data_IF_257756901253
#
_entry.id   IF_257756901253
#
_cell.length_a   1.000
_cell.length_b   1.000
_cell.length_c   1.000
_cell.angle_alpha   90.00
_cell.angle_beta   90.00
_cell.angle_gamma   90.00
#
_symmetry.space_group_name_H-M   'P 1'
#
loop_
_entity.id
_entity.type
_entity.pdbx_description
1 polymer ?
#
# COMPACT_ATOMS: atom_id res chain seq x y z
N UNK A 1 21.96 10.61 -27.58
CA UNK A 1 21.03 10.37 -26.93
C UNK A 1 20.97 9.45 -25.77
N UNK A 2 22.11 8.63 -25.65
CA UNK A 2 21.86 7.01 -25.20
C UNK A 2 22.79 7.53 -23.71
N UNK A 3 23.67 8.50 -23.54
CA UNK A 3 24.06 8.57 -22.06
C UNK A 3 23.53 10.14 -21.47
N UNK A 4 22.74 10.29 -21.90
CA UNK A 4 22.28 11.57 -20.94
C UNK A 4 21.05 10.21 -20.24
N UNK A 5 20.80 10.07 -21.01
CA UNK A 5 19.26 8.93 -20.63
C UNK A 5 19.71 7.45 -19.35
N UNK A 6 21.07 7.16 -19.51
CA UNK A 6 22.01 6.38 -18.83
C UNK A 6 22.49 7.46 -17.23
N UNK A 7 22.83 8.49 -17.85
CA UNK A 7 22.97 9.52 -16.28
C UNK A 7 21.60 10.04 -15.47
N UNK A 8 20.70 10.48 -16.47
CA UNK A 8 19.69 10.46 -15.75
C UNK A 8 18.70 9.51 -14.76
N UNK A 9 19.41 7.95 -15.47
CA UNK A 9 18.68 6.69 -14.09
C UNK A 9 20.05 6.22 -13.24
N UNK A 10 21.09 7.03 -14.04
CA UNK A 10 22.25 7.07 -12.62
C UNK A 10 21.88 7.86 -11.66
N UNK A 11 22.05 9.04 -11.85
CA UNK A 11 21.01 10.32 -11.13
C UNK A 11 19.54 10.09 -10.20
N UNK A 12 18.57 9.54 -10.99
CA UNK A 12 17.70 8.82 -10.62
C UNK A 12 17.82 7.39 -9.44
N UNK A 13 18.73 6.98 -9.67
CA UNK A 13 18.86 5.76 -8.56
C UNK A 13 19.89 6.20 -7.68
N UNK A 14 20.79 6.79 -7.71
CA UNK A 14 21.62 7.67 -6.45
C UNK A 14 20.33 8.54 -5.88
N UNK A 15 19.48 9.46 -6.16
CA UNK A 15 18.01 9.88 -5.94
C UNK A 15 17.65 8.89 -5.15
N UNK A 16 17.50 7.61 -5.24
CA UNK A 16 16.66 6.40 -4.29
C UNK A 16 17.13 6.36 -3.06
N UNK A 17 18.90 6.70 -3.03
CA UNK A 17 19.43 6.59 -2.25
C UNK A 17 19.18 8.14 -0.90
N UNK A 18 18.92 8.94 -1.35
CA UNK A 18 18.06 10.23 -0.72
C UNK A 18 16.92 10.01 0.15
N UNK A 19 16.40 9.19 -0.81
CA UNK A 19 15.33 8.47 0.79
C UNK A 19 15.26 7.95 1.60
N UNK A 20 16.72 7.48 1.35
CA UNK A 20 17.52 6.38 2.44
C UNK A 20 17.55 7.60 3.89
N UNK A 21 18.52 8.42 3.06
CA UNK A 21 19.10 9.38 4.03
C UNK A 21 18.12 10.27 5.00
N UNK A 22 17.06 10.66 4.31
CA UNK A 22 15.51 11.57 5.00
C UNK A 22 15.08 10.46 5.90
N UNK A 23 15.12 8.94 5.89
CA UNK A 23 14.87 7.83 6.58
C UNK A 23 15.61 7.81 8.31
N UNK A 24 16.55 8.44 7.70
CA UNK A 24 17.42 8.76 8.82
C UNK A 24 17.04 9.38 9.96
N UNK A 25 16.50 10.72 9.81
CA UNK A 25 15.96 11.38 10.79
C UNK A 25 15.08 11.33 11.75
N UNK A 26 14.27 10.14 11.10
CA UNK A 26 13.21 9.51 11.74
C UNK A 26 13.30 8.63 12.95
N UNK A 27 14.37 7.95 13.16
CA UNK A 27 15.29 7.51 13.72
C UNK A 27 15.87 7.57 14.77
N UNK A 28 15.98 8.26 15.61
CA UNK A 28 17.06 8.30 16.55
C UNK A 28 18.20 6.78 16.88
N UNK A 29 19.49 6.95 16.37
CA UNK A 29 20.35 6.22 16.15
C UNK A 29 20.31 4.93 16.40
N UNK A 30 19.75 4.14 17.35
CA UNK A 30 19.37 2.90 18.27
C UNK A 30 18.34 2.12 17.81
N UNK A 31 17.17 2.68 17.32
CA UNK A 31 16.24 1.90 15.97
C UNK A 31 16.24 1.70 14.42
N UNK A 32 16.91 2.45 14.10
CA UNK A 32 17.43 2.68 12.59
C UNK A 32 17.45 1.46 11.84
N UNK A 33 18.50 0.74 12.38
CA UNK A 33 19.01 -0.66 12.36
C UNK A 33 17.86 -1.65 12.10
N UNK A 34 16.72 -1.17 13.38
CA UNK A 34 15.88 -2.30 13.83
C UNK A 34 14.57 -2.15 12.39
N UNK A 35 14.50 -0.85 12.48
CA UNK A 35 13.53 -0.84 10.53
C UNK A 35 13.74 -1.10 9.84
N UNK A 36 15.01 -0.70 9.25
CA UNK A 36 15.82 -0.68 8.46
C UNK A 36 16.12 -2.97 7.52
N UNK A 37 16.10 -3.44 8.88
CA UNK A 37 16.29 -4.82 9.04
C UNK A 37 14.81 -5.34 8.60
N UNK A 38 14.12 -5.25 9.52
CA UNK A 38 12.43 -5.18 9.35
C UNK A 38 11.53 -4.60 7.88
N UNK A 39 12.30 -3.53 7.24
CA UNK A 39 12.11 -3.19 5.67
C UNK A 39 12.85 -4.29 4.69
N UNK A 40 13.74 -4.66 5.11
CA UNK A 40 14.98 -4.94 3.73
C UNK A 40 14.25 -6.60 4.31
N UNK A 41 13.92 -7.50 4.98
CA UNK A 41 13.00 -8.47 5.34
C UNK A 41 11.70 -8.37 4.76
N UNK A 42 10.89 -7.40 4.81
CA UNK A 42 9.81 -7.03 4.33
C UNK A 42 10.10 -7.50 2.66
N UNK A 43 10.73 -6.77 2.20
CA UNK A 43 10.96 -6.59 0.36
C UNK A 43 11.66 -7.73 0.10
N UNK A 44 11.96 -8.21 0.89
CA UNK A 44 12.85 -9.51 0.38
C UNK A 44 11.42 -11.14 0.53
N UNK A 45 10.71 -10.78 1.28
CA UNK A 45 9.62 -11.61 1.86
C UNK A 45 8.47 -11.07 0.51
N UNK A 46 8.36 -9.91 -0.01
CA UNK A 46 6.80 -9.37 -0.39
C UNK A 46 7.70 -10.18 -2.13
N UNK A 47 8.95 -10.17 -2.38
CA UNK A 47 9.43 -10.68 -3.70
C UNK A 47 9.40 -11.96 -3.87
N UNK A 48 9.32 -12.50 -2.73
CA UNK A 48 9.39 -13.77 -2.84
C UNK A 48 7.84 -14.84 -3.02
N UNK A 49 6.76 -13.52 -2.93
CA UNK A 49 5.75 -14.25 -3.03
C UNK A 49 5.18 -15.09 -4.44
N UNK A 50 4.04 -16.00 -3.94
CA UNK A 50 3.46 -16.75 -4.95
C UNK A 50 2.82 -15.73 -5.87
N UNK A 51 2.03 -15.22 -5.46
CA UNK A 51 1.25 -13.94 -6.11
C UNK A 51 1.77 -13.44 -6.91
N UNK A 52 3.28 -12.87 -6.88
CA UNK A 52 3.91 -12.63 -7.74
C UNK A 52 4.61 -13.84 -8.72
N UNK A 53 4.28 -14.79 -9.20
CA UNK A 53 4.33 -15.72 -10.42
C UNK A 53 2.83 -15.27 -11.28
N UNK A 54 2.93 -14.82 -12.55
CA UNK A 54 1.69 -14.47 -12.86
C UNK A 54 1.28 -14.95 -13.92
N UNK A 55 0.28 -15.81 -13.86
CA UNK A 55 0.14 -16.48 -15.84
C UNK A 55 -0.98 -15.71 -16.41
N UNK A 56 0.11 -15.33 -17.13
CA UNK A 56 -0.64 -14.29 -18.56
C UNK A 56 -1.47 -15.16 -19.75
N UNK A 57 -2.94 -14.95 -19.68
CA UNK A 57 -3.65 -16.00 -20.05
C UNK A 57 -3.94 -16.33 -21.35
N UNK A 58 -3.81 -15.00 -22.26
CA UNK A 58 -3.54 -14.84 -23.74
C UNK A 58 -2.65 -15.32 -24.16
N UNK A 59 -1.35 -15.93 -23.79
CA UNK A 59 -0.11 -16.54 -23.59
C UNK A 59 -0.23 -17.58 -23.15
N UNK A 60 -0.40 -18.23 -22.35
CA UNK A 60 -0.61 -19.84 -22.06
C UNK A 60 0.81 -19.26 -21.40
N UNK A 61 1.61 -18.54 -20.68
CA UNK A 61 2.50 -19.14 -19.56
C UNK A 61 2.75 -18.00 -18.54
N UNK A 62 3.66 -18.07 -17.50
CA UNK A 62 3.67 -17.24 -17.01
C UNK A 62 4.80 -16.40 -16.43
N UNK A 63 5.11 -15.43 -15.92
CA UNK A 63 6.07 -14.30 -16.03
C UNK A 63 6.29 -14.00 -14.07
N UNK A 64 7.30 -13.88 -14.09
CA UNK A 64 7.74 -13.61 -12.93
C UNK A 64 7.97 -11.92 -12.45
N UNK A 65 7.22 -11.27 -11.58
CA UNK A 65 7.61 -10.48 -10.56
C UNK A 65 8.21 -9.74 -9.25
N UNK A 66 9.23 -10.72 -9.89
CA UNK A 66 9.89 -10.87 -8.37
C UNK A 66 10.96 -9.92 -7.95
N UNK A 67 11.25 -8.84 -8.60
CA UNK A 67 11.92 -8.27 -8.40
C UNK A 67 11.06 -6.93 -7.55
N UNK A 68 11.52 -6.44 -6.50
CA UNK A 68 11.18 -5.73 -5.65
C UNK A 68 10.53 -3.84 -6.26
N UNK A 69 9.21 -3.21 -6.28
CA UNK A 69 8.29 -3.96 -5.87
C UNK A 69 7.85 -4.96 -6.85
N UNK A 70 8.20 -4.88 -8.01
CA UNK A 70 6.40 -5.14 -9.26
C UNK A 70 7.73 -5.41 -10.13
N UNK A 71 8.53 -5.43 -10.61
CA UNK A 71 9.21 -5.87 -11.54
C UNK A 71 9.67 -7.16 -12.36
N UNK A 72 9.95 -7.26 -13.12
CA UNK A 72 10.01 -8.36 -13.81
C UNK A 72 11.31 -8.63 -14.93
N UNK A 73 12.22 -9.11 -15.17
CA UNK A 73 13.45 -9.17 -16.03
C UNK A 73 13.14 -10.19 -17.37
N UNK A 74 10.95 -10.12 -17.74
CA UNK A 74 10.80 -10.95 -18.88
C UNK A 74 11.59 -11.96 -19.44
N UNK A 75 12.13 -12.79 -18.46
CA UNK A 75 12.98 -13.92 -18.86
C UNK A 75 11.73 -15.02 -19.84
N UNK A 76 10.67 -15.40 -18.82
CA UNK A 76 9.52 -15.81 -19.47
C UNK A 76 9.29 -15.97 -20.78
N UNK A 77 8.68 -14.56 -20.60
CA UNK A 77 7.94 -13.72 -22.74
C UNK A 77 9.13 -13.47 -22.86
N UNK A 78 10.47 -13.37 -22.85
CA UNK A 78 11.47 -13.58 -23.91
C UNK A 78 12.10 -15.36 -24.37
N UNK A 79 11.27 -16.21 -23.87
CA UNK A 79 11.72 -17.73 -24.20
C UNK A 79 10.40 -18.12 -24.80
N UNK A 80 9.11 -17.07 -24.36
CA UNK A 80 8.26 -17.79 -25.15
C UNK A 80 7.53 -16.72 -26.27
N UNK A 81 7.57 -15.96 -26.07
CA UNK A 81 7.48 -14.68 -27.52
C UNK A 81 9.04 -14.47 -27.96
N UNK A 82 9.48 -14.58 -29.42
CA UNK A 82 10.57 -14.48 -29.99
C UNK A 82 11.01 -13.20 -30.70
N UNK A 83 10.13 -12.20 -30.19
CA UNK A 83 10.46 -11.18 -29.80
C UNK A 83 11.34 -9.75 -29.43
N UNK A 84 12.41 -9.72 -29.67
CA UNK A 84 13.30 -8.74 -28.93
C UNK A 84 12.61 -7.11 -28.60
N UNK A 85 11.86 -6.48 -29.93
CA UNK A 85 11.15 -5.39 -29.50
C UNK A 85 10.59 -4.81 -28.97
N UNK A 86 9.71 -5.83 -29.02
CA UNK A 86 8.13 -6.30 -27.38
C UNK A 86 8.90 -6.41 -26.26
N UNK A 87 9.85 -6.86 -26.14
CA UNK A 87 10.62 -7.43 -24.57
C UNK A 87 10.96 -5.74 -24.07
N UNK A 88 12.28 -5.59 -25.58
CA UNK A 88 12.53 -3.97 -25.00
C UNK A 88 11.20 -3.16 -24.39
N UNK A 89 10.33 -2.51 -25.14
CA UNK A 89 9.05 -2.25 -25.04
C UNK A 89 8.97 -2.49 -23.47
N UNK A 90 8.21 -3.57 -23.22
CA UNK A 90 8.02 -3.76 -21.83
C UNK A 90 8.12 -3.62 -21.05
N UNK A 91 10.10 -3.60 -21.07
CA UNK A 91 11.00 -3.22 -19.98
C UNK A 91 11.41 -1.73 -19.97
N UNK A 92 11.01 -0.80 -20.98
CA UNK A 92 10.89 0.68 -21.27
C UNK A 92 9.69 0.98 -20.30
N UNK A 93 8.27 0.72 -20.73
CA UNK A 93 7.14 0.25 -20.17
C UNK A 93 7.27 0.23 -18.88
N UNK A 94 7.48 -0.84 -18.11
CA UNK A 94 7.46 -1.38 -16.63
C UNK A 94 8.45 -0.04 -15.67
N UNK A 95 9.16 0.15 -16.62
CA UNK A 95 10.22 0.90 -15.58
C UNK A 95 9.58 2.65 -15.87
N UNK A 96 9.12 3.35 -17.04
CA UNK A 96 7.90 4.06 -16.44
C UNK A 96 7.05 3.95 -15.00
N UNK A 97 6.54 2.75 -15.61
CA UNK A 97 5.55 2.86 -14.19
C UNK A 97 6.22 2.36 -12.39
N UNK A 98 7.26 1.52 -12.86
CA UNK A 98 8.61 1.75 -11.49
C UNK A 98 8.44 3.67 -11.38
N UNK A 99 9.37 4.01 -12.31
CA UNK A 99 9.74 5.48 -11.70
C UNK A 99 8.55 6.03 -11.12
N UNK A 100 7.31 6.21 -11.52
CA UNK A 100 6.24 6.54 -10.73
C UNK A 100 6.04 6.64 -9.31
N UNK A 101 5.79 5.04 -9.37
CA UNK A 101 5.30 4.57 -7.75
C UNK A 101 6.94 5.13 -7.37
N UNK A 102 7.98 4.93 -7.57
CA UNK A 102 9.49 5.48 -6.53
C UNK A 102 9.02 6.79 -6.23
N UNK A 103 8.79 7.70 -7.21
CA UNK A 103 8.28 8.88 -6.47
C UNK A 103 6.82 9.17 -5.65
N UNK A 104 6.05 8.45 -5.48
CA UNK A 104 5.12 7.91 -4.53
C UNK A 104 5.69 7.36 -3.00
N UNK A 105 6.47 6.62 -3.59
CA UNK A 105 7.46 6.27 -2.45
C UNK A 105 8.28 6.87 -1.38
N UNK A 106 8.82 7.84 -2.40
CA UNK A 106 9.27 9.04 -1.45
C UNK A 106 8.47 10.15 -0.97
N UNK A 107 7.50 10.39 -1.82
CA UNK A 107 6.32 11.41 -1.27
C UNK A 107 5.84 10.71 0.03
N UNK A 108 5.63 9.52 0.24
CA UNK A 108 4.89 8.80 1.62
C UNK A 108 5.90 9.07 2.58
N UNK A 109 7.61 9.05 2.33
CA UNK A 109 8.91 8.85 2.96
C UNK A 109 8.50 10.24 3.86
N UNK A 110 8.84 11.50 2.53
CA UNK A 110 8.94 12.54 3.08
C UNK A 110 7.83 13.16 4.33
N UNK A 111 6.68 12.47 3.80
CA UNK A 111 5.14 12.62 4.98
C UNK A 111 5.59 12.28 6.34
N UNK A 112 5.83 11.17 6.49
CA UNK A 112 6.48 10.15 7.48
C UNK A 112 7.56 10.77 8.45
N UNK A 113 8.25 11.48 7.63
CA UNK A 113 9.19 11.93 8.03
C UNK A 113 8.63 13.43 9.25
N UNK A 114 7.79 14.54 8.43
CA UNK A 114 7.48 15.33 8.41
C UNK A 114 6.56 15.28 9.65
N UNK A 115 5.54 14.43 9.83
CA UNK A 115 4.68 13.95 10.97
C UNK A 115 5.87 13.61 12.09
N UNK A 116 6.89 12.82 11.91
CA UNK A 116 7.38 12.36 13.55
C UNK A 116 8.41 13.50 13.74
N UNK A 117 8.58 14.70 13.21
CA UNK A 117 9.13 15.85 13.85
C UNK A 117 8.23 17.01 14.54
N UNK A 118 7.02 16.34 13.84
CA UNK A 118 5.94 17.58 14.44
C UNK A 118 5.51 17.31 15.64
N UNK A 119 5.29 15.47 15.71
CA UNK A 119 4.80 14.91 17.29
C UNK A 119 5.61 14.60 18.25
N UNK A 120 6.86 14.64 17.69
CA UNK A 120 8.10 14.21 18.70
C UNK A 120 7.64 12.51 19.20
N UNK A 121 6.68 11.48 18.02
CA UNK A 121 6.44 10.51 18.10
C UNK A 121 7.52 9.33 17.59
N UNK A 122 8.14 8.68 18.53
CA UNK A 122 9.27 7.45 18.54
C UNK A 122 8.72 6.07 17.74
N UNK A 123 7.38 6.20 17.56
CA UNK A 123 6.74 4.37 17.65
C UNK A 123 5.29 4.67 16.60
N UNK A 124 6.13 5.40 15.16
CA UNK A 124 4.99 5.44 14.05
C UNK A 124 5.14 4.36 13.54
N UNK A 125 4.11 3.68 12.78
CA UNK A 125 3.99 2.27 12.66
C UNK A 125 4.24 2.41 11.06
N UNK A 126 5.88 2.95 10.61
CA UNK A 126 5.95 2.54 9.22
C UNK A 126 6.18 1.55 8.31
N UNK A 127 6.43 0.58 9.24
CA UNK A 127 6.45 -1.00 8.43
C UNK A 127 5.31 -0.89 7.82
N UNK A 128 4.26 -1.00 8.74
CA UNK A 128 2.67 -1.60 8.13
C UNK A 128 2.31 -0.57 7.19
N UNK A 129 1.94 0.54 7.24
CA UNK A 129 2.12 1.69 6.67
C UNK A 129 2.48 1.49 4.98
N UNK A 130 3.78 1.10 5.47
CA UNK A 130 4.59 0.87 4.15
C UNK A 130 4.65 -0.54 3.12
N UNK A 131 4.02 -1.73 4.12
CA UNK A 131 3.50 -2.67 3.85
C UNK A 131 2.44 -2.91 2.95
N UNK A 132 1.37 -2.24 3.59
CA UNK A 132 0.03 -1.85 3.34
C UNK A 132 -0.11 -0.69 1.57
N UNK A 133 1.21 -0.06 1.61
CA UNK A 133 1.20 1.20 0.66
C UNK A 133 1.82 -0.22 -0.80
N UNK A 134 2.80 -0.84 -0.26
CA UNK A 134 3.61 -1.92 -1.20
C UNK A 134 2.38 -2.89 -1.81
N UNK A 135 1.52 -3.51 -0.71
CA UNK A 135 0.59 -4.49 -1.40
C UNK A 135 -0.51 -3.96 -2.17
N UNK A 136 -1.27 -2.85 -1.69
CA UNK A 136 -1.70 -2.28 -2.75
C UNK A 136 -1.15 -1.45 -3.98
N UNK A 137 -0.31 -0.73 -4.09
CA UNK A 137 0.42 -0.60 -5.43
C UNK A 137 0.72 -1.88 -6.18
N UNK A 138 1.25 -3.09 -5.83
CA UNK A 138 1.31 -4.08 -6.66
C UNK A 138 -0.40 -4.41 -7.44
N UNK A 139 -1.32 -4.36 -6.49
CA UNK A 139 -2.52 -4.90 -7.26
C UNK A 139 -3.05 -3.53 -8.09
N UNK A 140 -2.70 -2.45 -8.13
CA UNK A 140 -3.28 -1.59 -8.95
C UNK A 140 -2.41 -1.84 -9.93
N UNK A 141 -0.88 -2.20 -10.08
CA UNK A 141 0.16 -2.43 -11.06
C UNK A 141 -0.23 -3.79 -11.96
N UNK A 142 -0.71 -4.69 -11.19
CA UNK A 142 -1.06 -5.98 -11.68
C UNK A 142 -2.16 -5.70 -12.50
N UNK A 143 -3.47 -4.68 -12.04
CA UNK A 143 -4.39 -4.32 -13.39
C UNK A 143 -3.97 -3.67 -14.26
N UNK A 144 -3.27 -2.55 -14.03
CA UNK A 144 -3.09 -1.75 -15.40
C UNK A 144 -2.02 -2.32 -15.76
N UNK A 145 -0.93 -2.53 -15.67
CA UNK A 145 0.40 -2.99 -16.13
C UNK A 145 0.36 -4.71 -16.88
N UNK A 146 0.02 -5.25 -15.88
CA UNK A 146 0.44 -6.50 -16.32
C UNK A 146 -0.99 -7.31 -17.45
N UNK A 147 -2.51 -6.69 -16.67
CA UNK A 147 -3.91 -7.28 -17.23
C UNK A 147 -3.75 -6.39 -18.64
N UNK A 148 -3.52 -5.35 -18.36
CA UNK A 148 -3.89 -4.18 -19.59
C UNK A 148 -3.01 -3.56 -20.65
N UNK A 149 -1.71 -4.33 -20.53
CA UNK A 149 -0.74 -4.21 -21.07
C UNK A 149 -0.01 -5.49 -21.71
N UNK A 150 0.06 -5.89 -20.36
CA UNK A 150 1.03 -7.59 -21.15
C UNK A 150 -0.09 -8.45 -21.93
N UNK A 151 -1.35 -8.78 -21.13
CA UNK A 151 -2.06 -9.64 -21.55
C UNK A 151 -3.03 -9.33 -22.38
N UNK A 152 -3.50 -8.45 -23.06
CA UNK A 152 -3.99 -7.19 -23.63
C UNK A 152 -3.22 -7.48 -25.21
N UNK A 153 -1.87 -7.31 -25.52
CA UNK A 153 -0.52 -7.49 -26.18
C UNK A 153 -1.25 -8.80 -27.15
N UNK A 154 -1.88 -8.65 -28.34
CA UNK A 154 -1.22 -9.51 -29.30
C UNK A 154 -0.23 -9.71 -29.62
N UNK A 155 0.53 -10.28 -28.78
CA UNK A 155 2.09 -10.64 -29.43
C UNK A 155 2.75 -11.17 -30.71
N UNK A 156 2.15 -11.05 -31.56
CA UNK A 156 2.46 -11.68 -33.32
C UNK A 156 2.45 -10.66 -33.89
N UNK A 157 3.84 -10.44 -34.28
CA UNK A 157 4.20 -9.35 -35.27
C UNK A 157 4.23 -7.54 -35.13
N UNK A 158 5.38 -7.45 -34.28
CA UNK A 158 6.02 -5.60 -34.35
C UNK A 158 5.87 -5.28 -35.34
N UNK A 159 5.28 -5.08 -36.55
CA UNK A 159 5.23 -4.20 -37.49
C UNK A 159 4.45 -2.69 -37.19
N UNK A 160 3.94 -2.36 -36.25
CA UNK A 160 3.41 -1.20 -35.22
C UNK A 160 2.90 -1.71 -33.99
N UNK A 161 3.95 -1.12 -32.77
CA UNK A 161 3.08 -0.37 -31.75
C UNK A 161 2.02 0.28 -32.43
N UNK A 162 1.25 0.49 -32.69
CA UNK A 162 -0.01 1.03 -33.73
C UNK A 162 -0.21 2.08 -32.67
N UNK A 163 -0.91 3.17 -32.74
CA UNK A 163 -1.50 4.32 -32.09
C UNK A 163 -2.42 3.79 -31.09
N UNK A 164 -3.41 2.44 -31.56
CA UNK A 164 -3.93 2.16 -30.56
C UNK A 164 -3.26 1.12 -29.45
N UNK A 165 -2.59 0.49 -29.35
CA UNK A 165 -1.86 0.04 -28.56
C UNK A 165 -0.75 1.14 -28.08
N UNK A 166 -0.23 2.43 -28.16
CA UNK A 166 0.01 3.43 -27.21
C UNK A 166 -1.34 3.83 -26.58
N UNK A 167 -2.17 3.83 -26.93
CA UNK A 167 -3.61 4.85 -26.24
C UNK A 167 -3.55 3.80 -25.01
N UNK A 168 -3.51 2.59 -25.19
CA UNK A 168 -3.69 1.37 -24.32
C UNK A 168 -2.71 2.05 -23.23
N UNK A 169 -1.89 1.63 -23.33
CA UNK A 169 -0.58 2.11 -21.91
C UNK A 169 -0.81 3.11 -21.88
N UNK A 170 -0.97 4.41 -22.72
CA UNK A 170 -1.29 5.75 -21.65
C UNK A 170 -2.41 5.80 -21.29
N UNK A 171 -3.21 5.44 -21.71
CA UNK A 171 -5.04 4.94 -20.66
C UNK A 171 -4.59 4.10 -19.17
N UNK A 172 -3.59 3.37 -19.32
CA UNK A 172 -3.28 2.43 -18.50
C UNK A 172 -1.96 3.15 -17.08
N UNK A 173 -1.54 3.77 -17.89
CA UNK A 173 -0.33 4.33 -16.93
C UNK A 173 -1.22 5.61 -16.24
N UNK A 174 -1.99 6.40 -17.10
CA UNK A 174 -2.73 7.56 -16.67
C UNK A 174 -3.70 6.74 -15.04
N UNK A 175 -4.24 5.49 -15.10
CA UNK A 175 -5.31 5.21 -14.50
C UNK A 175 -4.05 4.66 -13.37
N UNK A 176 -2.98 4.40 -13.11
CA UNK A 176 -2.14 3.47 -12.08
C UNK A 176 -1.80 5.09 -11.70
N UNK A 177 -1.37 5.79 -12.08
CA UNK A 177 -1.26 6.98 -11.30
C UNK A 177 -2.39 7.67 -10.79
N UNK A 178 -2.96 7.98 -11.13
CA UNK A 178 -4.18 8.48 -10.45
C UNK A 178 -4.99 7.17 -9.82
N UNK A 179 -4.98 5.98 -9.68
CA UNK A 179 -5.38 5.18 -8.12
C UNK A 179 -4.02 4.91 -7.24
N UNK A 180 -2.50 5.41 -7.74
CA UNK A 180 -1.25 4.97 -6.58
C UNK A 180 -1.48 6.36 -6.25
N UNK A 181 -1.96 7.78 -6.27
CA UNK A 181 -2.17 8.74 -5.85
C UNK A 181 -3.04 9.07 -4.76
N UNK A 182 -4.06 8.05 -5.39
CA UNK A 182 -5.49 8.09 -4.16
C UNK A 182 -4.81 6.99 -2.88
N UNK A 183 -3.94 6.23 -3.45
CA UNK A 183 -3.63 5.07 -2.42
C UNK A 183 -2.79 5.97 -1.13
N UNK A 184 -1.46 6.73 -2.22
CA UNK A 184 -0.87 7.65 -1.21
C UNK A 184 -1.50 8.44 -0.36
N UNK A 185 -2.48 9.64 -0.73
CA UNK A 185 -3.31 9.87 -0.17
C UNK A 185 -4.17 9.00 0.92
N UNK A 186 -4.50 8.23 0.90
CA UNK A 186 -5.40 7.60 1.95
C UNK A 186 -4.14 7.03 2.93
N UNK A 187 -3.00 6.60 2.70
CA UNK A 187 -1.89 5.96 3.77
C UNK A 187 -1.40 7.18 5.09
N UNK A 188 -1.52 8.58 3.71
CA UNK A 188 -1.22 9.79 4.13
C UNK A 188 -2.21 10.20 5.13
N UNK A 189 -3.35 10.27 4.80
CA UNK A 189 -4.07 10.70 6.01
C UNK A 189 -4.95 9.55 6.89
N UNK A 190 -4.47 8.39 7.01
CA UNK A 190 -4.93 7.24 8.38
C UNK A 190 -3.30 7.40 9.33
N UNK A 191 -2.88 8.50 8.89
CA UNK A 191 -1.07 8.41 9.97
C UNK A 191 -1.68 9.38 11.36
N UNK A 192 -2.33 10.80 11.17
CA UNK A 192 -2.46 11.34 12.23
C UNK A 192 -3.64 10.28 13.09
N UNK A 193 -4.46 10.13 12.91
CA UNK A 193 -5.47 9.04 12.87
C UNK A 193 -4.73 8.08 13.89
N UNK A 194 -4.12 7.49 13.34
CA UNK A 194 -3.56 6.39 13.84
C UNK A 194 -2.65 7.22 15.35
N UNK A 195 -1.26 7.94 14.56
CA UNK A 195 -1.26 8.59 16.02
C UNK A 195 -1.58 9.44 17.27
N UNK A 196 -2.80 9.87 16.94
CA UNK A 196 -3.35 10.08 18.26
C UNK A 196 -4.00 8.86 18.82
N UNK A 197 -4.25 7.59 18.29
CA UNK A 197 -4.60 6.24 18.95
C UNK A 197 -3.04 5.72 19.78
N UNK A 198 -2.22 6.11 19.50
CA UNK A 198 -0.47 5.87 20.01
C UNK A 198 -0.05 6.80 21.34
N UNK A 199 -0.25 8.08 20.66
CA UNK A 199 -0.10 8.74 22.24
C UNK A 199 -0.86 8.78 23.48
N UNK A 200 -2.24 8.07 23.06
CA UNK A 200 -3.02 7.61 24.51
C UNK A 200 -2.09 6.63 25.41
N UNK A 201 -1.74 5.65 24.31
CA UNK A 201 -0.86 4.42 25.36
C UNK A 201 0.46 4.70 25.99
N UNK A 202 0.63 5.80 25.44
CA UNK A 202 2.04 5.76 26.33
C UNK A 202 2.48 7.26 27.41
N UNK A 203 1.10 7.45 27.85
CA UNK A 203 0.99 8.20 28.86
C UNK A 203 0.46 7.47 30.23
N UNK A 204 1.33 6.74 30.70
CA UNK A 204 0.66 6.16 31.97
C UNK A 204 1.97 6.34 33.26
N UNK A 205 1.79 7.45 34.30
CA UNK A 205 1.76 6.66 36.02
C UNK A 205 -0.01 6.77 36.20
N UNK A 206 -0.28 5.36 36.51
CA UNK A 206 -1.57 5.20 36.74
C UNK A 206 -2.10 5.51 37.91
N UNK A 207 -3.43 6.22 38.03
CA UNK A 207 -4.21 6.80 39.04
C UNK A 207 -5.18 6.82 38.82
N UNK A 208 -5.92 6.55 39.87
CA UNK A 208 -7.82 6.17 39.63
C UNK A 208 -8.61 6.80 38.78
N UNK A 209 -8.18 7.74 38.36
CA UNK A 209 -9.49 9.18 38.03
C UNK A 209 -8.69 9.01 36.70
N UNK A 210 -7.51 8.46 35.84
CA UNK A 210 -6.72 7.89 34.72
C UNK A 210 -7.58 6.97 34.18
N UNK A 211 -7.52 5.69 34.98
CA UNK A 211 -8.66 4.98 34.35
C UNK A 211 -10.03 4.87 33.76
N UNK A 212 -10.98 5.69 34.15
CA UNK A 212 -12.68 5.99 34.01
C UNK A 212 -12.23 6.88 32.80
N UNK A 213 -11.29 7.76 32.50
CA UNK A 213 -10.76 8.74 31.62
C UNK A 213 -10.74 7.81 30.00
N UNK A 214 -9.63 6.88 30.55
CA UNK A 214 -9.19 5.94 29.55
C UNK A 214 -10.46 5.01 29.22
N UNK A 215 -11.54 4.78 29.67
CA UNK A 215 -12.74 3.84 29.59
C UNK A 215 -13.31 4.21 28.26
N UNK A 216 -13.77 5.41 29.04
CA UNK A 216 -14.74 6.97 28.10
C UNK A 216 -14.31 7.11 26.73
N UNK A 217 -13.09 6.97 26.89
CA UNK A 217 -12.70 7.22 25.50
C UNK A 217 -12.50 5.96 24.88
N UNK A 218 -11.74 5.11 25.39
CA UNK A 218 -12.27 4.00 24.29
C UNK A 218 -13.51 3.43 23.38
N UNK A 219 -14.17 3.72 24.86
CA UNK A 219 -15.73 3.85 24.33
C UNK A 219 -16.06 4.79 23.18
N UNK A 220 -15.82 5.96 23.29
CA UNK A 220 -15.91 6.84 22.07
C UNK A 220 -15.53 6.47 20.79
N UNK A 221 -14.45 5.66 20.54
CA UNK A 221 -13.32 5.20 19.67
C UNK A 221 -14.45 4.14 18.92
N UNK A 222 -15.10 2.90 19.93
CA UNK A 222 -15.68 2.55 19.50
C UNK A 222 -17.23 2.90 18.76
N UNK A 223 -17.68 4.27 19.17
CA UNK A 223 -18.81 4.48 18.81
C UNK A 223 -18.34 5.26 17.24
N UNK A 224 -17.34 5.82 17.32
CA UNK A 224 -16.82 6.47 15.90
C UNK A 224 -16.20 5.64 15.00
N UNK A 225 -15.57 4.08 15.51
CA UNK A 225 -15.34 2.88 14.35
C UNK A 225 -17.07 2.25 13.84
N UNK A 226 -18.06 2.80 14.29
CA UNK A 226 -19.05 2.29 14.07
C UNK A 226 -19.93 3.14 13.12
N UNK A 227 -19.41 4.52 13.36
CA UNK A 227 -19.53 5.92 12.39
C UNK A 227 -20.71 6.08 13.00
N UNK A 228 -21.19 6.27 14.66
CA UNK A 228 -22.33 6.61 15.32
C UNK A 228 -21.87 7.62 16.45
N UNK A 229 -22.64 7.93 17.27
CA UNK A 229 -22.05 8.86 18.37
C UNK A 229 -22.77 8.15 19.72
N UNK A 230 -22.02 8.74 20.78
CA UNK A 230 -22.52 8.27 22.70
C UNK A 230 -24.45 8.57 22.31
N UNK A 231 -24.67 9.35 21.56
CA UNK A 231 -26.16 9.89 21.45
C UNK A 231 -27.13 9.13 20.49
N UNK A 232 -26.72 8.35 19.68
CA UNK A 232 -26.68 7.37 19.01
C UNK A 232 -28.30 6.38 19.97
N UNK A 233 -29.26 6.10 18.76
CA UNK A 233 -30.17 5.07 19.69
C UNK A 233 -29.86 3.98 19.67
N UNK A 234 -29.65 2.64 20.87
CA UNK A 234 -29.18 1.47 20.84
C UNK A 234 -29.24 0.66 19.66
N UNK A 235 -30.72 0.73 18.56
CA UNK A 235 -31.66 0.18 17.68
C UNK A 235 -30.45 0.90 16.51
N UNK A 236 -30.46 1.81 16.65
CA UNK A 236 -29.31 2.73 15.19
C UNK A 236 -27.74 2.39 15.48
N UNK A 237 -27.36 1.64 16.51
CA UNK A 237 -26.01 0.95 16.44
C UNK A 237 -26.10 -0.40 16.48
N UNK A 238 -26.74 -1.15 17.05
CA UNK A 238 -27.25 -2.48 16.08
C UNK A 238 -27.57 -2.37 14.63
N UNK A 239 -28.37 -1.25 13.69
CA UNK A 239 -28.31 -1.39 12.41
C UNK A 239 -26.95 -1.12 11.87
N UNK A 240 -26.26 -0.19 12.20
CA UNK A 240 -24.61 0.70 11.79
C UNK A 240 -23.75 -1.06 11.82
N UNK A 241 -23.75 -1.66 13.18
CA UNK A 241 -22.70 -2.57 13.13
C UNK A 241 -23.22 -3.66 12.04
N UNK A 242 -25.08 -4.29 11.84
CA UNK A 242 -25.55 -5.05 10.62
C UNK A 242 -24.46 -4.95 9.66
N UNK A 243 -24.71 -3.44 9.21
CA UNK A 243 -24.23 -2.66 7.63
C UNK A 243 -22.81 -2.68 7.20
N UNK A 244 -21.87 -2.75 8.40
CA UNK A 244 -20.15 -2.40 8.36
C UNK A 244 -20.29 -4.09 8.17
N UNK A 245 -20.84 -5.25 9.17
CA UNK A 245 -20.69 -6.67 9.19
C UNK A 245 -21.47 -7.75 8.10
N UNK A 246 -22.18 -6.81 7.30
CA UNK A 246 -22.49 -7.15 5.74
C UNK A 246 -21.18 -6.78 4.87
N UNK A 247 -20.95 -5.54 4.65
CA UNK A 247 -20.02 -4.55 4.26
C UNK A 247 -18.46 -5.61 3.96
N UNK A 248 -18.34 -5.84 5.25
CA UNK A 248 -16.80 -6.94 5.04
C UNK A 248 -16.98 -7.93 5.51
N UNK A 249 -17.79 -8.68 5.39
CA UNK A 249 -18.24 -10.42 5.79
C UNK A 249 -16.88 -11.02 4.71
N UNK A 250 -16.79 -12.16 5.53
CA UNK A 250 -15.16 -12.61 4.74
C UNK A 250 -16.05 -13.26 3.86
N UNK A 251 -16.96 -13.75 4.03
CA UNK A 251 -17.79 -14.32 2.98
C UNK A 251 -18.03 -13.35 1.72
N UNK A 252 -18.50 -12.73 1.96
CA UNK A 252 -18.31 -11.67 0.63
C UNK A 252 -16.90 -10.92 0.60
N UNK A 253 -16.03 -10.50 0.90
CA UNK A 253 -14.65 -9.83 1.16
C UNK A 253 -13.90 -10.81 1.49
N UNK A 254 -12.99 -11.18 0.73
CA UNK A 254 -12.38 -12.62 1.10
C UNK A 254 -10.64 -11.84 1.33
N UNK A 255 -10.72 -10.17 1.42
CA UNK A 255 -9.51 -9.52 1.70
C UNK A 255 -8.83 -9.46 3.04
N UNK A 256 -7.63 -9.06 3.47
CA UNK A 256 -7.03 -9.30 4.48
C UNK A 256 -7.46 -8.15 5.37
N UNK A 257 -7.25 -7.10 4.58
CA UNK A 257 -7.94 -5.75 5.36
C UNK A 257 -9.63 -6.01 5.52
N UNK A 258 -10.57 -6.26 4.75
CA UNK A 258 -12.03 -7.15 5.55
C UNK A 258 -11.66 -7.71 6.46
N UNK A 259 -10.90 -8.68 6.89
CA UNK A 259 -10.89 -9.84 7.98
C UNK A 259 -10.54 -8.70 8.66
N UNK A 260 -9.13 -7.89 8.87
CA UNK A 260 -9.09 -6.89 10.38
C UNK A 260 -9.70 -5.98 10.81
N UNK A 261 -11.04 -5.73 9.46
CA UNK A 261 -11.59 -4.16 10.14
C UNK A 261 -12.99 -4.93 10.63
N UNK A 262 -13.42 -6.37 9.69
CA UNK A 262 -14.26 -6.89 10.68
C UNK A 262 -13.95 -7.46 12.03
N UNK A 263 -12.87 -7.73 13.08
CA UNK A 263 -12.19 -8.09 13.81
C UNK A 263 -12.21 -6.70 14.57
N UNK A 264 -12.07 -5.83 14.30
CA UNK A 264 -12.18 -4.49 14.33
C UNK A 264 -13.43 -3.93 15.23
N UNK A 265 -14.44 -4.05 14.00
CA UNK A 265 -15.91 -4.05 13.95
C UNK A 265 -16.84 -4.72 15.26
N UNK A 266 -16.37 -5.73 15.48
CA UNK A 266 -16.96 -7.47 16.30
C UNK A 266 -16.50 -6.48 17.89
N UNK A 267 -15.15 -6.10 17.98
CA UNK A 267 -14.75 -5.37 19.09
C UNK A 267 -15.65 -4.86 19.61
N UNK A 268 -14.85 -3.71 18.95
CA UNK A 268 -15.96 -2.21 19.28
C UNK A 268 -17.65 -2.56 19.45
N UNK A 269 -18.42 -3.11 18.89
CA UNK A 269 -19.81 -3.48 18.76
C UNK A 269 -19.75 -4.08 20.33
N UNK A 270 -18.96 -4.93 20.68
CA UNK A 270 -18.70 -5.88 21.97
C UNK A 270 -18.44 -4.79 23.31
N UNK A 271 -17.60 -3.74 23.16
CA UNK A 271 -17.67 -2.81 23.65
C UNK A 271 -18.69 -2.19 24.01
N UNK A 272 -19.13 -1.55 23.20
CA UNK A 272 -20.71 -0.82 23.57
C UNK A 272 -21.72 -1.78 24.02
N UNK A 273 -21.82 -2.75 23.43
CA UNK A 273 -22.93 -3.64 23.91
C UNK A 273 -22.77 -4.23 25.47
N UNK A 274 -21.33 -3.80 25.97
CA UNK A 274 -20.86 -4.20 27.32
C UNK A 274 -21.56 -2.93 28.45
N UNK A 275 -20.94 -1.63 27.54
CA UNK A 275 -21.30 -0.62 28.36
C UNK A 275 -22.32 0.00 28.75
N UNK A 276 -23.76 -0.69 27.61
CA UNK A 276 -24.83 -0.02 27.56
C UNK A 276 -25.84 -1.32 28.05
N UNK A 277 -25.07 -2.30 28.48
CA UNK A 277 -26.17 -3.58 28.62
C UNK A 277 -27.50 -3.64 27.69
N UNK A 278 -26.92 -3.82 26.14
CA UNK A 278 -27.63 -4.05 25.36
C UNK A 278 -27.52 -5.39 24.72
#
# INVERSE_FOLDING_TARGET
>A
MNTLIAISITLLLAFCALGLFVFIYLIKNNNLKKVEKELANFKMKFSNDTDKKIFLKNHNFYENFNIFPFKSDFLETRKNINDNNLVEFLSKTQNSFYIFWASKERELFEYLEQISKETKNKNLPVIKLYRKFSEQSFQIFNNTFIKRIMDTTHLNSVKLIDDFFKNIVDKSFQTFSNELDKLTKIIIDEVPIIEKFNHQSDSWNETDDNKNRVDEENLLRCYKLLGVTKETSNESIKKAYRSLARKYHPDKNKTIEAKELMAQINNAYDIIKKHRNI
#
